data_IF_857382000086
#
_entry.id   IF_857382000086
#
_cell.length_a   1.000
_cell.length_b   1.000
_cell.length_c   1.000
_cell.angle_alpha   90.00
_cell.angle_beta   90.00
_cell.angle_gamma   90.00
#
_symmetry.space_group_name_H-M   'P 1'
#
loop_
_entity.id
_entity.type
_entity.pdbx_description
1 polymer ?
#
# COMPACT_ATOMS: atom_id res chain seq x y z
N UNK A 1 -21.58 4.38 -22.97
CA UNK A 1 -20.52 4.51 -23.46
C UNK A 1 -19.24 5.11 -22.97
N UNK A 2 -19.14 6.36 -22.53
CA UNK A 2 -17.63 6.62 -21.89
C UNK A 2 -17.11 5.97 -21.39
N UNK A 3 -17.70 5.32 -20.40
CA UNK A 3 -16.92 4.31 -19.48
C UNK A 3 -16.44 2.83 -19.80
N UNK A 4 -17.02 2.44 -20.81
CA UNK A 4 -16.74 1.02 -21.71
C UNK A 4 -15.19 1.44 -23.00
N UNK A 5 -15.39 2.55 -23.27
CA UNK A 5 -14.35 2.73 -23.81
C UNK A 5 -13.10 3.74 -23.49
N UNK A 6 -13.14 4.42 -21.81
CA UNK A 6 -12.43 4.66 -20.94
C UNK A 6 -11.63 2.74 -20.30
N UNK A 7 -12.44 1.97 -20.21
CA UNK A 7 -11.94 0.68 -20.28
C UNK A 7 -11.19 -0.02 -20.92
N UNK A 8 -11.65 -0.14 -22.18
CA UNK A 8 -10.81 -0.73 -23.19
C UNK A 8 -9.50 -0.20 -23.12
N UNK A 9 -9.73 1.04 -23.93
CA UNK A 9 -8.24 1.84 -23.43
C UNK A 9 -7.21 1.63 -22.68
N UNK A 10 -7.67 1.51 -21.47
CA UNK A 10 -7.01 1.27 -20.45
C UNK A 10 -6.51 -0.26 -20.14
N UNK A 11 -6.97 -0.87 -20.64
CA UNK A 11 -6.86 -2.59 -20.84
C UNK A 11 -5.79 -2.69 -21.74
N UNK A 12 -6.03 -2.14 -22.91
CA UNK A 12 -4.91 -2.12 -24.18
C UNK A 12 -4.06 -1.14 -24.22
N UNK A 13 -3.70 -0.37 -22.78
CA UNK A 13 -2.44 0.48 -23.05
C UNK A 13 -1.83 0.04 -21.63
N UNK A 14 -2.31 -1.14 -20.83
CA UNK A 14 -1.18 -1.50 -19.32
C UNK A 14 -1.67 -2.91 -19.84
N UNK A 15 -2.35 -3.87 -20.20
CA UNK A 15 -2.74 -5.63 -20.69
C UNK A 15 -0.86 -6.09 -20.45
N UNK A 16 -0.06 -5.58 -21.28
CA UNK A 16 1.53 -6.06 -21.39
C UNK A 16 2.12 -5.77 -20.30
N UNK A 17 2.06 -4.22 -19.82
CA UNK A 17 3.07 -3.36 -18.76
C UNK A 17 2.89 -4.01 -17.28
N UNK A 18 1.60 -3.90 -17.45
CA UNK A 18 0.90 -4.83 -15.90
C UNK A 18 1.39 -6.89 -15.87
N UNK A 19 1.20 -6.83 -17.31
CA UNK A 19 1.58 -8.49 -16.74
C UNK A 19 2.65 -9.43 -16.52
N UNK A 20 2.53 -10.30 -16.25
CA UNK A 20 4.03 -11.13 -15.99
C UNK A 20 5.36 -11.33 -17.34
N UNK A 21 4.49 -11.07 -18.55
CA UNK A 21 5.53 -10.60 -19.80
C UNK A 21 6.03 -9.17 -19.42
N UNK A 22 5.31 -8.60 -19.35
CA UNK A 22 5.96 -7.17 -18.74
C UNK A 22 7.30 -7.24 -17.77
N UNK A 23 6.58 -7.71 -16.43
CA UNK A 23 7.66 -7.99 -15.45
C UNK A 23 8.99 -8.46 -15.96
N UNK A 24 9.05 -9.73 -16.52
CA UNK A 24 9.91 -10.75 -17.36
C UNK A 24 10.56 -9.60 -18.21
N UNK A 25 10.01 -8.61 -18.87
CA UNK A 25 11.28 -7.68 -19.40
C UNK A 25 12.25 -7.21 -19.22
N UNK A 26 11.20 -6.22 -18.01
CA UNK A 26 12.06 -5.51 -17.22
C UNK A 26 12.67 -5.49 -16.13
N UNK A 27 12.20 -6.66 -15.15
CA UNK A 27 13.25 -7.09 -14.37
C UNK A 27 14.41 -8.39 -14.59
N UNK A 28 14.17 -9.15 -15.87
CA UNK A 28 14.64 -10.30 -15.91
C UNK A 28 14.52 -11.20 -15.01
N UNK A 29 15.60 -12.39 -15.49
CA UNK A 29 15.83 -13.42 -14.19
C UNK A 29 16.49 -13.44 -13.43
N UNK A 30 17.18 -11.78 -13.28
CA UNK A 30 17.95 -11.73 -12.04
C UNK A 30 17.57 -11.30 -10.68
N UNK A 31 17.35 -11.94 -9.74
CA UNK A 31 17.06 -11.63 -8.38
C UNK A 31 17.30 -10.82 -7.68
N UNK A 32 16.94 -10.65 -6.59
CA UNK A 32 16.89 -9.38 -5.74
C UNK A 32 18.43 -10.22 -4.88
N UNK A 33 19.58 -9.44 -4.95
CA UNK A 33 20.88 -9.40 -4.05
C UNK A 33 20.75 -8.40 -3.18
N UNK A 34 19.95 -8.25 -1.55
CA UNK A 34 20.05 -7.74 -0.57
C UNK A 34 20.34 -8.27 0.38
N UNK A 35 21.17 -7.38 1.26
CA UNK A 35 21.11 -7.63 3.03
C UNK A 35 20.28 -6.71 3.68
N UNK A 36 19.18 -7.35 4.13
CA UNK A 36 18.48 -6.65 5.46
C UNK A 36 18.87 -7.09 6.50
N UNK A 37 19.67 -7.77 6.67
CA UNK A 37 20.25 -8.13 8.69
C UNK A 37 20.27 -6.73 9.55
N UNK A 38 19.65 -6.47 10.40
CA UNK A 38 19.75 -5.66 11.78
C UNK A 38 18.78 -4.76 11.01
N UNK A 39 18.21 -4.75 10.29
CA UNK A 39 16.83 -3.71 9.82
C UNK A 39 15.15 -4.61 10.25
N UNK A 40 14.69 -3.46 10.76
CA UNK A 40 13.33 -3.54 11.58
C UNK A 40 12.15 -3.17 10.30
N UNK A 41 11.84 -3.88 10.29
CA UNK A 41 10.69 -3.60 9.49
C UNK A 41 8.92 -3.65 9.66
N UNK A 42 7.83 -3.21 8.96
CA UNK A 42 6.74 -2.94 9.51
C UNK A 42 5.80 -2.86 7.88
N UNK A 43 5.58 -4.31 8.22
CA UNK A 43 4.75 -4.51 6.74
C UNK A 43 3.00 -4.83 7.06
N UNK A 44 2.22 -4.06 6.59
CA UNK A 44 0.73 -4.08 6.71
C UNK A 44 -0.03 -5.18 5.75
N UNK A 45 -1.30 -5.86 6.09
CA UNK A 45 -1.52 -6.45 5.16
C UNK A 45 -0.88 -7.81 5.21
N UNK A 46 0.22 -8.10 6.05
CA UNK A 46 0.97 -9.30 6.09
C UNK A 46 0.62 -10.82 5.46
N UNK A 47 -0.84 -11.10 5.76
CA UNK A 47 -0.75 -12.41 6.09
C UNK A 47 -1.58 -13.11 4.42
N UNK A 48 -1.62 -12.56 3.22
CA UNK A 48 -2.02 -13.23 2.18
C UNK A 48 -0.84 -11.65 1.20
N UNK A 49 -1.12 -12.70 -0.01
CA UNK A 49 -0.56 -12.00 -1.51
C UNK A 49 0.62 -11.67 -1.26
N UNK A 50 0.70 -10.38 -2.08
CA UNK A 50 1.84 -9.62 -1.93
C UNK A 50 2.33 -8.86 -0.87
N UNK A 51 1.95 -9.04 -0.07
CA UNK A 51 2.03 -8.93 1.86
C UNK A 51 2.97 -9.47 2.51
N UNK A 52 2.42 -10.70 2.16
CA UNK A 52 2.74 -12.02 2.66
C UNK A 52 4.29 -12.63 2.11
N UNK A 53 4.44 -11.99 0.56
CA UNK A 53 6.01 -11.96 -0.33
C UNK A 53 6.81 -11.57 0.17
N UNK A 54 6.35 -10.26 0.73
CA UNK A 54 7.65 -9.04 1.20
C UNK A 54 7.84 -9.02 2.54
N UNK A 55 6.75 -9.74 3.20
CA UNK A 55 7.55 -10.11 4.80
C UNK A 55 8.57 -11.55 4.58
N UNK A 56 7.91 -12.66 3.92
CA UNK A 56 9.15 -13.69 3.45
C UNK A 56 10.16 -13.09 2.75
N UNK A 57 10.18 -12.64 2.11
CA UNK A 57 11.18 -11.91 1.59
C UNK A 57 12.40 -11.03 1.97
N UNK A 58 11.39 -10.50 2.87
CA UNK A 58 12.57 -9.77 3.72
C UNK A 58 13.04 -10.14 5.30
N UNK A 59 12.28 -11.03 5.87
CA UNK A 59 13.06 -12.11 6.73
C UNK A 59 14.15 -13.27 6.14
N UNK A 60 13.88 -13.70 4.78
CA UNK A 60 15.17 -14.71 4.20
C UNK A 60 16.49 -13.83 3.71
N UNK A 61 16.25 -12.49 4.00
CA UNK A 61 17.13 -11.81 4.01
C UNK A 61 17.66 -11.34 5.20
N UNK A 62 17.41 -11.54 6.24
CA UNK A 62 17.93 -11.03 7.44
C UNK A 62 16.80 -10.19 8.57
N UNK A 63 15.66 -9.55 8.02
CA UNK A 63 15.11 -8.44 8.48
C UNK A 63 14.31 -8.98 9.88
N UNK A 64 14.15 -8.10 10.98
CA UNK A 64 13.04 -8.25 11.85
C UNK A 64 12.04 -8.00 11.35
N UNK A 65 11.01 -8.59 10.67
CA UNK A 65 9.53 -8.23 10.51
C UNK A 65 8.29 -8.11 11.06
N UNK A 66 8.16 -6.90 12.01
CA UNK A 66 6.52 -6.57 12.46
C UNK A 66 5.22 -7.09 10.97
N UNK A 67 4.76 -8.37 11.60
CA UNK A 67 3.43 -8.47 10.49
C UNK A 67 2.68 -7.92 10.83
N UNK A 68 2.02 -6.92 10.17
CA UNK A 68 0.34 -6.79 11.12
C UNK A 68 -0.65 -7.08 10.00
N UNK A 69 -2.03 -7.89 10.95
CA UNK A 69 -2.91 -8.17 9.90
C UNK A 69 -4.18 -8.49 10.99
N UNK A 70 -5.02 -9.31 10.70
CA UNK A 70 -6.19 -9.19 11.55
C UNK A 70 -6.47 -10.96 12.13
N UNK A 71 -5.53 -11.39 11.56
CA UNK A 71 -6.08 -12.94 11.76
C UNK A 71 -4.47 -13.64 12.64
N UNK A 72 -4.98 -13.39 13.97
CA UNK A 72 -3.93 -13.93 14.71
C UNK A 72 -3.17 -15.50 14.09
N UNK A 73 -3.82 -16.39 14.02
CA UNK A 73 -3.56 -17.56 13.61
C UNK A 73 -2.86 -17.71 11.91
N UNK A 74 -3.37 -16.92 11.22
CA UNK A 74 -2.21 -16.84 9.69
C UNK A 74 -1.04 -15.87 9.92
N UNK A 75 -1.36 -14.94 11.28
CA UNK A 75 0.20 -14.27 11.49
C UNK A 75 1.10 -15.37 12.38
N UNK A 76 0.68 -15.98 13.21
CA UNK A 76 1.86 -17.33 13.61
C UNK A 76 2.16 -18.48 12.72
N UNK A 77 1.30 -18.43 11.92
CA UNK A 77 1.63 -19.53 10.63
C UNK A 77 2.57 -18.92 9.98
N UNK A 78 2.65 -17.44 9.42
CA UNK A 78 3.31 -17.03 8.47
C UNK A 78 4.86 -16.93 9.89
N UNK A 79 4.92 -16.44 10.97
CA UNK A 79 6.01 -16.22 11.72
C UNK A 79 6.63 -17.92 11.37
N UNK A 80 6.31 -18.89 11.18
CA UNK A 80 6.85 -20.30 11.49
C UNK A 80 7.11 -20.61 10.04
N UNK A 81 7.27 -19.46 9.11
CA UNK A 81 7.93 -19.67 7.72
C UNK A 81 8.94 -19.03 7.83
N UNK A 82 9.58 -17.88 8.18
CA UNK A 82 10.66 -17.24 9.01
C UNK A 82 12.09 -18.16 8.21
N UNK A 83 12.63 -17.64 7.33
CA UNK A 83 14.07 -18.42 6.80
C UNK A 83 15.12 -17.65 7.02
N UNK A 84 16.34 -18.04 6.78
CA UNK A 84 17.31 -17.66 7.23
C UNK A 84 17.64 -16.95 8.55
N UNK A 85 18.65 -15.44 8.81
CA UNK A 85 18.62 -14.97 9.84
C UNK A 85 17.78 -14.31 10.40
N UNK A 86 16.56 -13.95 9.68
CA UNK A 86 15.75 -12.83 9.62
C UNK A 86 14.62 -13.77 11.14
N UNK A 87 13.19 -12.86 11.68
CA UNK A 87 12.51 -12.92 12.37
C UNK A 87 11.13 -12.25 11.95
N UNK A 88 10.03 -13.02 11.68
CA UNK A 88 8.86 -12.60 11.47
C UNK A 88 8.09 -12.60 13.24
N UNK A 89 7.50 -11.23 13.14
CA UNK A 89 6.71 -11.45 14.91
C UNK A 89 5.30 -10.66 14.20
N UNK A 90 4.73 -11.18 14.88
CA UNK A 90 3.23 -11.06 15.00
C UNK A 90 2.98 -9.65 15.60
N UNK A 91 1.86 -9.10 14.52
CA UNK A 91 1.22 -8.02 15.11
C UNK A 91 -0.39 -8.04 14.95
N UNK A 92 -1.24 -8.36 15.48
CA UNK A 92 -2.50 -8.70 15.70
C UNK A 92 -3.38 -7.12 15.65
N UNK A 93 -3.50 -6.24 14.49
CA UNK A 93 -4.35 -5.33 14.42
C UNK A 93 -5.37 -5.69 13.19
N UNK A 94 -6.55 -4.49 13.59
CA UNK A 94 -7.43 -4.05 12.37
C UNK A 94 -7.01 -2.86 11.59
N UNK A 95 -6.15 -2.84 10.71
CA UNK A 95 -5.97 -1.65 10.01
C UNK A 95 -7.21 -0.66 9.28
N UNK A 96 -8.41 -0.82 9.80
CA UNK A 96 -9.72 -0.43 9.23
C UNK A 96 -10.14 0.21 10.87
N UNK A 97 -9.54 0.19 12.12
CA UNK A 97 -10.19 0.40 13.61
C UNK A 97 -8.82 1.06 13.84
N UNK A 98 -8.83 2.64 14.11
CA UNK A 98 -8.12 3.38 13.98
C UNK A 98 -7.40 3.61 15.60
N UNK A 99 -8.02 3.69 16.72
CA UNK A 99 -8.26 2.93 17.77
C UNK A 99 -6.73 1.93 18.10
N UNK A 100 -7.04 1.18 17.26
CA UNK A 100 -6.32 -0.39 17.30
C UNK A 100 -5.27 -0.17 16.71
N UNK A 101 -5.08 0.78 15.53
CA UNK A 101 -3.66 0.92 14.57
C UNK A 101 -3.24 2.35 15.43
N UNK A 102 -3.70 2.96 16.19
CA UNK A 102 -3.15 4.37 17.01
C UNK A 102 -2.49 3.24 18.28
N UNK A 103 -3.25 2.07 18.47
CA UNK A 103 -2.12 1.52 19.99
C UNK A 103 -1.19 1.13 19.55
N UNK A 104 -1.09 0.29 18.15
CA UNK A 104 -0.32 -0.89 17.61
C UNK A 104 0.97 0.19 17.57
N UNK A 105 0.72 1.48 16.78
CA UNK A 105 1.98 2.24 16.65
C UNK A 105 2.72 2.68 17.98
N UNK A 106 2.04 2.96 18.63
CA UNK A 106 2.52 3.30 19.83
C UNK A 106 3.42 2.00 20.61
N UNK A 107 2.87 1.08 20.40
CA UNK A 107 3.55 -0.17 20.83
C UNK A 107 4.65 -0.68 20.08
N UNK A 108 4.55 -0.57 18.70
CA UNK A 108 5.98 -0.91 18.01
C UNK A 108 7.00 0.22 18.09
N UNK A 109 6.59 1.87 18.65
CA UNK A 109 7.63 2.90 18.61
C UNK A 109 7.93 2.32 20.01
N UNK A 110 7.44 2.19 20.73
CA UNK A 110 8.16 1.91 22.37
C UNK A 110 9.39 0.63 21.77
N UNK A 111 9.06 -0.13 21.39
CA UNK A 111 10.18 -0.99 20.53
C UNK A 111 10.79 -0.91 20.56
N UNK A 112 11.33 0.58 19.56
CA UNK A 112 12.63 0.84 18.80
C UNK A 112 11.98 1.65 17.31
N UNK A 113 13.17 1.77 17.05
CA UNK A 113 13.09 2.19 15.39
C UNK A 113 12.70 1.33 14.19
N UNK A 114 12.21 1.83 13.66
CA UNK A 114 11.64 1.15 12.26
C UNK A 114 12.64 1.40 11.09
N UNK A 115 13.11 0.57 10.14
CA UNK A 115 14.21 1.15 8.86
C UNK A 115 13.51 0.64 8.23
N UNK A 116 12.34 0.33 7.43
CA UNK A 116 11.33 0.34 6.28
C UNK A 116 9.58 -0.15 7.09
N UNK A 117 8.84 0.96 6.58
CA UNK A 117 7.60 0.80 6.69
C UNK A 117 6.95 0.31 5.19
N UNK A 118 5.88 -0.59 5.40
CA UNK A 118 5.43 -0.70 4.29
C UNK A 118 3.83 -0.68 4.56
N UNK A 119 3.37 0.15 3.63
CA UNK A 119 1.73 0.32 3.26
C UNK A 119 1.36 -0.31 2.00
N UNK A 120 0.58 -1.69 3.22
CA UNK A 120 0.92 -2.99 1.38
C UNK A 120 -0.63 -2.96 2.04
N UNK A 121 -1.56 -2.79 3.16
CA UNK A 121 -3.02 -3.31 3.36
C UNK A 121 -3.90 -2.65 2.32
N UNK A 122 -4.96 -3.13 1.88
CA UNK A 122 -5.99 -2.85 1.03
C UNK A 122 -6.92 -3.71 0.21
N UNK A 123 -8.36 -2.95 0.42
CA UNK A 123 -9.19 -4.06 0.38
C UNK A 123 -9.82 -2.95 -0.38
N UNK A 124 -10.91 -3.74 -1.69
CA UNK A 124 -11.74 -3.08 -2.76
C UNK A 124 -13.39 -3.89 -2.25
N UNK A 125 -13.98 -2.75 -1.74
CA UNK A 125 -15.39 -3.17 -1.44
C UNK A 125 -16.66 -2.72 -2.45
N UNK A 126 -17.29 -3.36 -2.94
CA UNK A 126 -18.53 -3.47 -3.48
C UNK A 126 -19.52 -3.04 -3.43
N UNK A 127 -19.83 -3.18 -2.01
CA UNK A 127 -21.02 -2.76 -1.37
C UNK A 127 -20.09 -1.80 -0.36
N UNK A 128 -21.04 -0.64 0.05
CA UNK A 128 -20.74 0.44 0.87
C UNK A 128 -21.11 -0.31 2.55
N UNK A 129 -19.61 -0.26 3.25
CA UNK A 129 -19.95 -0.69 4.20
C UNK A 129 -19.11 0.26 5.33
N UNK A 130 -19.82 0.70 6.39
CA UNK A 130 -18.91 1.30 7.64
C UNK A 130 -18.13 0.78 8.41
N UNK A 131 -16.69 0.80 9.30
CA UNK A 131 -16.29 0.48 10.45
C UNK A 131 -17.23 0.96 11.57
N UNK A 132 -16.96 0.60 12.88
CA UNK A 132 -17.76 0.58 14.39
C UNK A 132 -17.23 2.07 14.46
N UNK A 133 -16.25 2.88 13.66
CA UNK A 133 -15.85 4.50 14.26
C UNK A 133 -16.64 5.05 13.22
N UNK A 134 -17.73 4.33 12.09
CA UNK A 134 -18.27 5.26 11.55
C UNK A 134 -17.63 5.69 9.96
N UNK A 135 -16.29 5.00 9.87
CA UNK A 135 -16.23 5.15 8.54
C UNK A 135 -15.80 4.32 7.04
N UNK A 136 -16.22 4.39 6.30
CA UNK A 136 -16.00 3.24 4.75
C UNK A 136 -14.79 2.86 5.24
N UNK A 137 -15.25 1.87 5.05
CA UNK A 137 -14.45 0.41 5.15
C UNK A 137 -13.00 0.64 4.50
N UNK A 138 -12.91 0.52 3.05
CA UNK A 138 -11.88 0.87 2.19
C UNK A 138 -11.27 2.19 2.38
N UNK A 139 -12.01 2.96 2.74
CA UNK A 139 -11.33 4.64 3.21
C UNK A 139 -10.31 4.37 4.31
N UNK A 140 -10.81 3.63 5.35
CA UNK A 140 -10.13 3.39 7.05
C UNK A 140 -9.20 2.66 6.77
N UNK A 141 -9.06 1.34 5.61
CA UNK A 141 -8.34 0.69 5.28
C UNK A 141 -7.28 0.93 4.66
N UNK A 142 -7.88 1.78 3.54
CA UNK A 142 -6.38 2.16 2.45
C UNK A 142 -5.72 3.14 2.64
N UNK A 143 -6.28 3.73 3.52
CA UNK A 143 -5.56 5.46 3.37
C UNK A 143 -5.41 5.72 4.87
N UNK A 144 -7.37 5.81 5.60
CA UNK A 144 -6.88 6.57 6.75
C UNK A 144 -5.94 5.70 8.07
N UNK A 145 -5.87 4.65 7.30
CA UNK A 145 -5.16 3.24 8.84
C UNK A 145 -4.02 3.23 8.59
N UNK A 146 -3.39 3.91 7.28
CA UNK A 146 -1.98 3.89 6.89
C UNK A 146 -1.33 5.12 7.01
N UNK A 147 -2.36 6.32 7.42
CA UNK A 147 -1.58 7.58 8.05
C UNK A 147 -1.69 7.63 9.59
N UNK A 148 -2.66 6.60 10.12
CA UNK A 148 -2.48 6.95 11.80
C UNK A 148 -1.62 6.15 11.99
N UNK A 149 -1.24 4.67 11.23
CA UNK A 149 0.13 4.10 11.43
C UNK A 149 1.28 5.08 11.06
N UNK A 150 1.62 5.44 10.24
CA UNK A 150 2.66 6.70 10.16
C UNK A 150 2.72 7.38 11.08
N UNK A 151 1.84 8.17 11.49
CA UNK A 151 1.43 9.50 11.60
C UNK A 151 1.85 8.98 13.50
N UNK A 152 1.75 8.09 14.07
CA UNK A 152 1.74 7.30 15.25
C UNK A 152 3.31 6.75 15.56
N UNK A 153 3.83 6.18 14.85
CA UNK A 153 5.33 5.77 14.39
C UNK A 153 6.31 7.27 14.57
N UNK A 154 6.17 8.07 13.79
CA UNK A 154 6.58 9.71 13.80
C UNK A 154 6.63 10.21 15.00
N UNK A 155 5.55 10.30 15.82
CA UNK A 155 5.24 10.90 17.11
C UNK A 155 5.76 10.16 18.10
N UNK A 156 6.16 8.57 18.07
CA UNK A 156 6.89 7.66 19.09
C UNK A 156 8.29 7.92 18.60
N UNK A 157 9.16 8.82 17.62
CA UNK A 157 10.35 8.92 17.33
C UNK A 157 10.99 7.10 16.37
N UNK A 158 10.21 6.65 15.86
CA UNK A 158 10.39 5.53 15.45
C UNK A 158 10.73 5.43 14.06
N UNK A 159 10.43 6.32 13.64
CA UNK A 159 10.73 6.95 11.83
C UNK A 159 11.78 7.56 12.11
N UNK A 160 12.75 7.50 11.44
CA UNK A 160 13.81 8.40 11.30
C UNK A 160 14.64 8.84 10.39
N UNK A 161 15.44 9.90 9.27
CA UNK A 161 15.93 10.28 8.20
C UNK A 161 16.47 9.47 7.20
N UNK A 162 16.82 8.00 7.51
CA UNK A 162 17.33 6.73 7.57
C UNK A 162 16.08 5.71 7.35
N UNK A 163 15.06 5.61 7.66
CA UNK A 163 13.63 5.16 7.28
C UNK A 163 13.35 5.62 5.54
N UNK A 164 13.27 4.01 5.62
CA UNK A 164 11.97 3.97 4.26
C UNK A 164 10.66 3.84 4.57
N UNK A 165 9.49 4.32 3.46
CA UNK A 165 8.00 4.24 3.42
C UNK A 165 8.06 3.90 1.98
N UNK A 166 7.37 3.02 2.10
CA UNK A 166 6.90 2.09 0.65
C UNK A 166 5.57 1.93 0.63
N UNK A 167 4.55 2.92 -0.36
CA UNK A 167 3.26 3.25 -0.34
C UNK A 167 2.99 2.04 -1.60
N UNK A 168 1.99 0.70 -1.50
CA UNK A 168 1.34 0.12 -2.63
C UNK A 168 0.25 0.53 -2.87
N UNK A 169 0.51 1.48 -4.16
CA UNK A 169 -0.53 1.91 -4.89
C UNK A 169 -1.37 0.53 -5.85
N UNK A 170 -2.03 0.99 -6.72
CA UNK A 170 -2.41 0.37 -7.91
C UNK A 170 -2.01 0.79 -8.79
N UNK A 171 -2.74 0.46 -10.33
CA UNK A 171 -3.00 0.86 -11.60
C UNK A 171 -4.29 1.40 -11.54
N UNK A 172 -4.80 0.96 -10.86
CA UNK A 172 -6.58 1.82 -10.93
C UNK A 172 -6.23 2.88 -10.27
N UNK A 173 -5.13 3.43 -9.77
CA UNK A 173 -5.21 5.11 -9.52
C UNK A 173 -5.03 5.82 -10.74
N UNK A 174 -4.71 5.20 -11.79
CA UNK A 174 -4.74 6.00 -12.98
C UNK A 174 -6.40 5.92 -13.95
N UNK A 175 -7.26 5.53 -13.19
CA UNK A 175 -8.23 6.15 -13.79
C UNK A 175 -9.37 6.88 -12.80
N UNK A 176 -8.17 7.42 -11.66
CA UNK A 176 -9.25 8.40 -10.59
C UNK A 176 -8.20 9.96 -10.76
N UNK A 177 -9.19 11.12 -10.93
CA UNK A 177 -8.25 12.03 -10.27
C UNK A 177 -8.52 12.42 -8.61
N UNK A 178 -8.16 13.14 -7.92
CA UNK A 178 -8.32 13.04 -6.77
C UNK A 178 -9.28 13.93 -6.02
N UNK A 179 -10.90 13.16 -5.34
CA UNK A 179 -11.72 13.97 -5.01
C UNK A 179 -11.69 14.51 -3.14
N UNK A 180 -11.39 15.17 -2.82
CA UNK A 180 -11.64 15.12 -1.11
C UNK A 180 -12.83 14.96 -0.80
N UNK A 181 -13.94 15.84 -1.55
CA UNK A 181 -15.34 15.54 -1.14
C UNK A 181 -16.03 14.02 -1.10
N UNK A 182 -15.42 13.00 -2.02
CA UNK A 182 -16.33 11.87 -2.48
C UNK A 182 -15.38 10.98 -1.29
N UNK A 183 -14.04 11.16 -1.00
CA UNK A 183 -13.55 10.82 0.30
C UNK A 183 -14.02 10.55 1.73
N UNK A 184 -14.14 12.70 1.70
CA UNK A 184 -14.63 12.46 2.84
C UNK A 184 -15.98 11.95 3.74
N UNK A 185 -16.97 12.04 2.54
CA UNK A 185 -18.30 12.11 2.78
C UNK A 185 -18.87 11.36 1.37
N UNK A 186 -18.49 9.73 1.65
CA UNK A 186 -19.05 9.05 0.22
C UNK A 186 -20.48 8.54 0.81
N UNK A 187 -21.17 8.87 -0.43
CA UNK A 187 -22.60 8.51 -0.74
C UNK A 187 -22.90 7.11 -0.45
N UNK A 188 -23.56 6.51 0.14
CA UNK A 188 -23.64 5.41 0.14
C UNK A 188 -24.69 4.82 -0.95
N UNK A 189 -25.69 5.68 -1.49
CA UNK A 189 -26.22 5.13 -1.86
C UNK A 189 -25.65 4.78 -4.28
N UNK A 190 -24.41 5.88 -3.91
CA UNK A 190 -23.86 6.01 -5.10
C UNK A 190 -22.68 4.96 -5.04
N UNK A 191 -22.52 4.20 -4.12
CA UNK A 191 -21.35 3.74 -3.63
C UNK A 191 -20.48 2.79 -4.85
N UNK A 192 -19.38 3.07 -5.69
CA UNK A 192 -18.86 2.51 -6.56
C UNK A 192 -17.76 1.91 -6.13
N UNK A 193 -17.60 0.98 -5.33
CA UNK A 193 -15.95 0.09 -5.37
C UNK A 193 -14.81 0.25 -5.67
N UNK A 194 -14.73 0.04 -7.30
CA UNK A 194 -13.73 0.41 -7.87
C UNK A 194 -13.61 2.06 -7.80
N UNK A 195 -14.26 2.63 -8.16
CA UNK A 195 -14.29 3.92 -8.41
C UNK A 195 -13.30 4.73 -6.48
N UNK A 196 -14.28 4.01 -5.78
CA UNK A 196 -13.84 4.68 -4.29
C UNK A 196 -12.42 4.14 -4.28
N UNK A 197 -12.08 2.58 -4.38
CA UNK A 197 -10.63 1.90 -4.28
C UNK A 197 -9.17 2.99 -5.28
N UNK A 198 -10.21 3.01 -6.35
CA UNK A 198 -9.06 4.11 -7.53
C UNK A 198 -8.89 5.44 -6.90
N UNK A 199 -9.56 5.78 -6.21
CA UNK A 199 -9.48 7.46 -4.95
C UNK A 199 -8.35 7.45 -4.14
N UNK A 200 -8.41 6.35 -3.23
CA UNK A 200 -7.77 5.64 -2.00
C UNK A 200 -6.53 5.70 -2.67
N UNK A 201 -6.45 4.62 -3.46
CA UNK A 201 -4.74 4.56 -4.42
C UNK A 201 -4.35 5.76 -5.16
N UNK A 202 -5.01 6.67 -5.64
CA UNK A 202 -4.16 7.95 -5.79
C UNK A 202 -4.36 8.99 -4.94
N UNK A 203 -4.76 8.97 -3.79
CA UNK A 203 -4.10 10.09 -2.47
C UNK A 203 -3.11 8.78 -1.83
N UNK A 204 -2.62 7.83 -1.84
CA UNK A 204 -1.74 7.27 -1.60
C UNK A 204 -0.40 7.69 -1.99
N UNK A 205 -0.66 8.61 -3.58
CA UNK A 205 0.62 8.87 -4.34
C UNK A 205 0.56 10.86 -3.78
N UNK A 206 -0.03 11.27 -3.56
CA UNK A 206 -0.20 12.76 -2.66
C UNK A 206 0.31 12.62 -1.23
N UNK A 207 0.51 11.80 -0.82
CA UNK A 207 0.88 11.29 0.35
C UNK A 207 2.38 10.74 0.37
N UNK A 208 2.43 10.63 -0.84
CA UNK A 208 4.38 10.42 -1.12
C UNK A 208 4.82 11.34 -1.48
N UNK A 209 4.34 12.28 -2.04
CA UNK A 209 4.65 13.87 -2.15
C UNK A 209 4.74 14.30 -0.72
N UNK A 210 3.34 14.78 -0.29
CA UNK A 210 3.58 15.38 1.62
C UNK A 210 4.83 14.68 1.94
N UNK A 211 5.25 13.18 2.33
CA UNK A 211 5.90 12.82 3.47
C UNK A 211 7.51 13.37 2.67
N UNK A 212 7.67 13.45 1.40
CA UNK A 212 8.80 13.92 0.81
C UNK A 212 9.16 15.10 1.12
N UNK A 213 8.12 16.60 0.83
CA UNK A 213 8.11 17.47 1.25
C UNK A 213 8.33 18.13 2.52
N UNK A 214 8.35 17.20 3.43
CA UNK A 214 9.10 17.26 5.03
C UNK A 214 10.63 17.84 5.31
N UNK A 215 11.35 17.64 4.01
CA UNK A 215 12.53 18.23 4.11
C UNK A 215 13.64 17.41 4.54
N UNK A 216 14.80 17.34 4.56
CA UNK A 216 15.78 17.05 4.79
C UNK A 216 15.81 15.85 6.83
N UNK A 217 16.39 14.84 7.05
CA UNK A 217 16.01 14.12 8.30
C UNK A 217 15.08 13.87 8.61
N UNK A 218 14.02 14.03 7.49
CA UNK A 218 12.71 12.95 7.76
C UNK A 218 13.10 11.52 6.69
N UNK A 219 12.00 10.51 6.92
CA UNK A 219 11.83 9.26 6.01
C UNK A 219 11.76 9.67 4.70
N UNK A 220 12.80 8.92 4.03
CA UNK A 220 12.03 8.85 2.40
C UNK A 220 10.73 8.19 2.16
N UNK A 221 10.23 8.67 1.09
CA UNK A 221 8.68 7.74 0.81
C UNK A 221 8.62 7.37 -0.75
N UNK A 222 8.48 5.87 -0.90
CA UNK A 222 8.30 5.73 -2.35
C UNK A 222 6.67 5.43 -2.79
N UNK A 223 6.33 5.61 -3.77
CA UNK A 223 4.70 4.99 -4.34
C UNK A 223 5.40 3.97 -5.47
N UNK A 224 4.62 2.91 -5.11
CA UNK A 224 4.75 1.84 -6.15
C UNK A 224 3.16 1.20 -6.51
N UNK A 225 3.09 0.59 -7.73
CA UNK A 225 2.24 -0.37 -8.21
C UNK A 225 2.69 -1.76 -8.73
N UNK A 226 1.97 -3.26 -8.45
CA UNK A 226 2.85 -4.14 -8.22
C UNK A 226 2.20 -4.91 -9.64
N UNK A 227 1.61 -4.01 -10.93
CA UNK A 227 1.09 -4.82 -11.43
C UNK A 227 -0.62 -5.14 -11.67
N UNK A 228 -0.54 -6.44 -12.40
CA UNK A 228 -1.42 -7.53 -12.09
C UNK A 228 -1.49 -8.74 -11.13
N UNK A 229 -1.74 -8.67 -10.14
CA UNK A 229 -1.18 -10.26 -9.43
C UNK A 229 -2.26 -11.20 -8.94
N UNK A 230 -1.94 -12.11 -9.11
CA UNK A 230 -3.07 -13.11 -8.63
C UNK A 230 -3.12 -13.06 -7.06
N UNK A 231 -3.37 -12.63 -6.48
CA UNK A 231 -4.11 -12.93 -5.05
C UNK A 231 -5.50 -12.77 -4.61
N UNK A 232 -5.97 -13.57 -3.35
CA UNK A 232 -7.42 -13.60 -2.91
C UNK A 232 -8.33 -12.06 -3.00
N UNK A 233 -7.72 -11.23 -2.98
CA UNK A 233 -7.94 -9.68 -3.38
C UNK A 233 -8.79 -9.76 -4.78
N UNK A 234 -7.83 -9.99 -5.20
CA UNK A 234 -8.28 -9.84 -6.89
C UNK A 234 -9.11 -10.77 -7.24
N UNK A 235 -9.41 -11.98 -6.46
CA UNK A 235 -9.73 -13.53 -6.73
C UNK A 235 -11.53 -12.71 -6.63
N UNK A 236 -11.25 -12.26 -5.05
CA UNK A 236 -13.12 -11.91 -4.82
C UNK A 236 -13.52 -10.84 -5.03
N UNK A 237 -12.90 -9.60 -5.36
CA UNK A 237 -13.41 -7.99 -5.79
C UNK A 237 -13.76 -8.21 -7.41
N UNK A 238 -12.84 -9.39 -8.20
CA UNK A 238 -12.99 -8.85 -9.79
C UNK A 238 -12.43 -10.37 -10.86
N UNK A 239 -13.87 -11.17 -9.94
CA UNK A 239 -13.45 -12.68 -10.87
C UNK A 239 -13.60 -12.58 -12.34
N UNK A 240 -14.21 -11.87 -13.10
CA UNK A 240 -14.37 -11.74 -14.35
C UNK A 240 -13.08 -11.50 -14.91
N UNK A 241 -12.49 -10.41 -14.47
CA UNK A 241 -10.81 -10.14 -14.47
C UNK A 241 -10.22 -10.91 -14.69
N UNK A 242 -10.33 -11.67 -13.58
CA UNK A 242 -8.89 -12.91 -13.30
C UNK A 242 -9.59 -14.00 -13.92
N UNK A 243 -10.52 -13.89 -14.52
CA UNK A 243 -10.97 -15.05 -15.28
C UNK A 243 -10.25 -15.28 -16.95
N UNK A 244 -10.21 -13.83 -16.98
CA UNK A 244 -9.69 -13.16 -18.58
C UNK A 244 -8.38 -13.56 -18.27
N UNK A 245 -7.38 -12.85 -17.34
CA UNK A 245 -6.29 -12.42 -17.60
C UNK A 245 -5.37 -13.75 -17.01
N UNK A 246 -5.88 -14.71 -16.37
CA UNK A 246 -5.45 -15.52 -15.42
C UNK A 246 -3.78 -15.87 -16.10
N UNK A 247 -3.66 -16.63 -17.32
CA UNK A 247 -2.34 -16.57 -17.92
C UNK A 247 -1.48 -15.84 -17.70
N UNK A 248 -1.60 -14.61 -17.44
CA UNK A 248 -0.58 -13.43 -17.80
C UNK A 248 -0.32 -12.98 -16.59
N UNK A 249 -1.24 -13.17 -15.62
CA UNK A 249 -1.40 -12.51 -13.78
C UNK A 249 0.59 -12.43 -13.31
N UNK A 250 0.62 -12.00 -12.70
CA UNK A 250 1.57 -11.72 -11.56
C UNK A 250 1.74 -12.57 -10.40
N UNK A 251 3.02 -13.34 -10.00
CA UNK A 251 2.74 -14.31 -9.02
C UNK A 251 2.90 -13.22 -7.36
N UNK A 252 2.49 -13.50 -6.36
CA UNK A 252 2.75 -12.33 -5.48
C UNK A 252 4.43 -11.71 -5.26
N UNK A 253 4.77 -12.93 -5.03
CA UNK A 253 6.86 -12.84 -5.38
C UNK A 253 7.14 -12.00 -6.33
N UNK A 254 6.43 -11.57 -7.79
CA UNK A 254 6.56 -10.77 -8.88
C UNK A 254 6.11 -9.12 -8.35
N UNK A 255 4.72 -9.44 -7.73
CA UNK A 255 4.37 -8.36 -6.91
C UNK A 255 5.27 -7.81 -5.75
N UNK A 256 5.94 -9.01 -5.25
CA UNK A 256 6.41 -8.11 -3.99
C UNK A 256 7.68 -7.15 -4.43
N UNK A 257 8.57 -7.62 -5.50
CA UNK A 257 9.45 -7.46 -5.84
C UNK A 257 10.19 -6.28 -6.26
N UNK A 258 9.40 -4.67 -6.29
CA UNK A 258 9.76 -3.52 -6.82
C UNK A 258 9.75 -3.11 -5.05
N UNK A 259 8.75 -3.62 -4.06
CA UNK A 259 8.73 -3.07 -2.27
C UNK A 259 10.50 -3.82 -2.26
N UNK A 260 10.80 -4.88 -2.18
CA UNK A 260 12.14 -4.96 -1.51
C UNK A 260 13.13 -4.34 -2.11
N UNK A 261 13.17 -4.46 -3.63
CA UNK A 261 14.04 -3.75 -4.31
C UNK A 261 13.97 -2.06 -3.79
N UNK A 262 12.91 -1.69 -3.49
CA UNK A 262 13.03 -0.12 -3.15
C UNK A 262 13.57 -0.17 -2.09
N UNK A 263 13.47 -1.01 -1.32
CA UNK A 263 14.21 -1.05 0.27
C UNK A 263 15.27 -1.20 0.62
N UNK A 264 15.85 -2.04 -0.61
CA UNK A 264 17.61 -2.36 -0.93
C UNK A 264 18.07 -0.91 -1.16
N UNK A 265 17.91 -0.52 -1.85
CA UNK A 265 18.35 0.39 -3.62
C UNK A 265 17.93 1.71 -2.70
N UNK A 266 17.28 2.39 -2.14
CA UNK A 266 16.46 3.65 -1.86
C UNK A 266 16.80 4.96 -2.78
N UNK A 267 16.51 5.12 -4.36
CA UNK A 267 16.80 5.91 -5.28
C UNK A 267 16.58 6.94 -4.90
N UNK A 268 17.40 8.08 -5.36
CA UNK A 268 17.56 9.37 -4.93
C UNK A 268 16.00 9.90 -5.16
N UNK A 269 15.36 9.55 -5.88
CA UNK A 269 13.74 10.40 -6.49
C UNK A 269 12.51 9.76 -5.49
N UNK A 270 11.88 10.32 -4.83
CA UNK A 270 10.60 9.97 -4.32
C UNK A 270 9.91 9.70 -5.49
N UNK A 271 9.76 10.63 -6.73
CA UNK A 271 8.64 11.36 -7.39
C UNK A 271 8.64 10.04 -8.92
N UNK A 272 6.92 10.57 -9.07
CA UNK A 272 6.81 9.11 -9.89
C UNK A 272 6.35 7.80 -9.14
N UNK A 273 5.53 7.21 -10.18
CA UNK A 273 5.11 6.03 -9.25
C UNK A 273 6.20 4.46 -9.67
N UNK A 274 6.40 3.52 -9.10
CA UNK A 274 7.38 2.77 -9.66
C UNK A 274 7.02 1.55 -9.91
N UNK A 275 7.05 1.18 -10.85
CA UNK A 275 6.99 -0.64 -11.50
C UNK A 275 7.49 -0.90 -12.12
N UNK A 276 8.12 -2.80 -11.72
CA UNK A 276 9.46 -3.29 -12.17
C UNK A 276 10.29 -2.55 -11.95
N UNK A 277 10.83 -2.12 -10.63
CA UNK A 277 12.26 -1.43 -10.21
C UNK A 277 12.44 -0.04 -11.43
N UNK A 278 11.39 0.39 -12.24
CA UNK A 278 11.59 1.39 -13.08
C UNK A 278 10.70 2.66 -12.68
N UNK A 279 11.03 4.10 -12.77
CA UNK A 279 9.86 5.09 -12.64
C UNK A 279 9.24 5.51 -13.53
N UNK A 280 7.63 5.30 -13.36
CA UNK A 280 6.88 5.60 -13.97
C UNK A 280 6.35 7.03 -13.95
N UNK A 281 5.14 7.56 -15.29
CA UNK A 281 4.74 8.54 -14.96
C UNK A 281 3.29 8.22 -13.86
N UNK A 282 2.86 8.94 -13.17
CA UNK A 282 2.11 8.97 -12.49
C UNK A 282 0.50 9.45 -12.84
N UNK A 283 0.36 9.91 -14.22
CA UNK A 283 -0.49 10.10 -14.42
C UNK A 283 -0.60 9.85 -16.36
N UNK A 284 -1.05 8.15 -16.06
CA UNK A 284 -1.91 7.95 -17.55
C UNK A 284 -2.61 8.52 -18.60
N UNK A 285 -3.34 9.42 -17.73
CA UNK A 285 -4.47 10.11 -18.53
C UNK A 285 -4.77 11.50 -17.98
N UNK A 286 -4.54 12.37 -18.99
CA UNK A 286 -4.14 13.64 -18.51
C UNK A 286 -5.11 14.59 -17.22
N UNK A 287 -6.95 14.09 -17.46
CA UNK A 287 -7.62 14.19 -16.41
C UNK A 287 -7.38 14.08 -15.11
N UNK A 288 -6.51 13.30 -14.91
CA UNK A 288 -6.07 13.01 -13.33
C UNK A 288 -5.32 14.10 -12.74
N UNK A 289 -4.67 15.04 -13.28
CA UNK A 289 -3.39 15.78 -12.93
C UNK A 289 -4.85 17.13 -12.54
N UNK A 290 -6.11 17.35 -12.43
CA UNK A 290 -6.55 17.87 -12.49
C UNK A 290 -7.02 17.71 -10.55
N UNK A 291 -7.18 16.77 -10.19
CA UNK A 291 -7.19 16.15 -9.01
C UNK A 291 -6.74 17.12 -7.85
N UNK A 292 -7.51 17.03 -6.32
CA UNK A 292 -6.65 17.55 -5.21
C UNK A 292 -5.26 17.20 -4.92
N UNK A 293 -4.48 18.07 -3.97
CA UNK A 293 -3.08 17.69 -3.83
C UNK A 293 -3.16 17.68 -2.03
N UNK A 294 -1.77 17.31 -2.33
CA UNK A 294 -1.59 16.24 -0.51
C UNK A 294 -1.93 18.13 0.78
N UNK A 295 -1.92 19.35 0.23
CA UNK A 295 -2.15 20.28 1.03
C UNK A 295 -3.52 20.37 1.43
N UNK A 296 -4.03 19.46 0.49
CA UNK A 296 -6.19 19.61 0.86
C UNK A 296 -6.08 17.92 1.72
N UNK A 297 -5.25 17.41 1.28
CA UNK A 297 -5.50 15.54 1.72
C UNK A 297 -4.78 15.41 3.29
N UNK A 298 -3.82 16.17 3.85
CA UNK A 298 -3.74 15.71 5.02
C UNK A 298 -4.09 16.23 5.72
N UNK A 299 -4.54 17.90 5.57
CA UNK A 299 -5.48 18.55 6.88
C UNK A 299 -6.87 17.44 7.36
N UNK A 300 -7.55 17.06 5.88
CA UNK A 300 -9.05 16.58 6.25
C UNK A 300 -8.22 14.89 6.75
N UNK A 301 -7.39 14.35 6.23
CA UNK A 301 -7.25 13.20 7.02
C UNK A 301 -6.67 13.35 8.72
N UNK A 302 -5.95 14.19 8.98
CA UNK A 302 -5.87 14.80 10.48
C UNK A 302 -7.27 14.96 10.95
N UNK A 303 -7.95 15.84 10.71
CA UNK A 303 -8.90 15.66 10.95
C UNK A 303 -9.85 14.62 11.43
N UNK A 304 -10.00 13.66 10.23
CA UNK A 304 -10.98 12.47 10.37
C UNK A 304 -10.46 11.08 11.14
N UNK A 305 -9.08 11.22 11.48
CA UNK A 305 -8.06 10.19 12.00
C UNK A 305 -8.50 10.66 13.37
N UNK A 306 -8.34 12.14 13.97
CA UNK A 306 -8.46 12.91 15.77
C UNK A 306 -10.22 12.04 16.05
N UNK A 307 -11.17 12.35 15.03
CA UNK A 307 -12.57 11.90 15.62
C UNK A 307 -12.42 10.39 15.67
N UNK A 308 -11.70 9.81 15.03
CA UNK A 308 -12.03 8.20 14.78
C UNK A 308 -11.12 7.45 16.22
N UNK A 309 -9.96 8.07 16.57
CA UNK A 309 -9.56 8.16 17.48
C UNK A 309 -10.21 8.53 19.32
N UNK A 310 -10.61 9.79 18.99
CA UNK A 310 -11.21 10.32 20.44
C UNK A 310 -12.25 9.77 20.69
N UNK A 311 -13.03 9.74 19.41
CA UNK A 311 -14.05 9.35 19.48
C UNK A 311 -15.15 10.37 19.83
N UNK A 312 -14.91 11.39 19.21
CA UNK A 312 -16.02 12.41 19.36
C UNK A 312 -16.45 12.86 17.93
#
# INVERSE_FOLDING_TARGET
>A
MKKAIGAAVFYARFAIPFSRIGFRRRVGEAGLDADFSGQRWVVSGATGGIGRAIVLGAASRGATVRALGRDVRKLEALAKQATGAGRIQPVPVDLSLMREVARAASEIAAAGTVDVLVHNVGVMCHEFRQTPEGLELGFATNLLGHWVLDQGLRRGGALHGGSAIISMSSGGMYGAALDLEALQAPDAARHDGFTAYAQHKRAQVELTHYWNSLGPGQPRAWVMHPGWVDTDGVRSALPGFRKVFKPVLRTAQDGADTALWLAATRPDTGEGIWLDRHRDSEHAFGFTRAGAKATGLVPMLDVMATRATDGT
#
